data_IF_939436181382
#
_entry.id   IF_939436181382
#
_cell.length_a   1.000
_cell.length_b   1.000
_cell.length_c   1.000
_cell.angle_alpha   90.00
_cell.angle_beta   90.00
_cell.angle_gamma   90.00
#
_symmetry.space_group_name_H-M   'P 1'
#
loop_
_entity.id
_entity.type
_entity.pdbx_description
1 polymer ?
#
# COMPACT_ATOMS: atom_id res chain seq x y z
N UNK A 1 -15.29 27.88 45.95
CA UNK A 1 -16.61 27.09 44.81
C UNK A 1 -16.07 27.25 43.68
N UNK A 2 -16.04 26.61 42.64
CA UNK A 2 -15.53 26.44 41.19
C UNK A 2 -16.90 26.89 40.10
N UNK A 3 -16.76 27.66 39.83
CA UNK A 3 -18.49 28.04 39.02
C UNK A 3 -18.75 27.04 38.36
N UNK A 4 -19.77 26.41 38.18
CA UNK A 4 -20.43 24.90 38.03
C UNK A 4 -20.39 25.17 36.07
N UNK A 5 -20.13 26.43 36.01
CA UNK A 5 -20.51 27.40 34.44
C UNK A 5 -19.00 26.84 33.86
N UNK A 6 -17.96 27.71 34.25
CA UNK A 6 -17.01 27.62 34.31
C UNK A 6 -15.77 26.17 33.90
N UNK A 7 -17.07 25.15 34.66
CA UNK A 7 -16.34 23.29 34.88
C UNK A 7 -17.28 22.93 33.23
N UNK A 8 -18.25 23.36 33.24
CA UNK A 8 -19.18 22.80 32.20
C UNK A 8 -18.52 23.53 31.04
N UNK A 9 -18.36 24.69 30.69
CA UNK A 9 -17.09 25.52 29.31
C UNK A 9 -15.91 25.03 29.53
N UNK A 10 -15.28 24.06 29.99
CA UNK A 10 -14.08 23.55 30.06
C UNK A 10 -14.25 22.50 29.62
N UNK A 11 -15.24 21.77 29.76
CA UNK A 11 -15.75 19.85 29.30
C UNK A 11 -15.91 20.09 27.69
N UNK A 12 -16.88 21.18 27.68
CA UNK A 12 -17.37 20.81 25.81
C UNK A 12 -16.57 21.59 25.33
N UNK A 13 -16.02 22.33 25.59
CA UNK A 13 -14.28 22.74 24.65
C UNK A 13 -13.10 21.50 24.77
N UNK A 14 -12.87 21.50 26.46
CA UNK A 14 -11.72 20.65 26.44
C UNK A 14 -11.99 19.37 25.67
N UNK A 15 -12.91 18.59 25.89
CA UNK A 15 -13.51 17.12 25.02
C UNK A 15 -13.04 17.34 23.54
N UNK A 16 -14.12 17.90 23.12
CA UNK A 16 -13.52 18.04 21.26
C UNK A 16 -12.14 18.37 20.96
N UNK A 17 -11.38 19.32 21.54
CA UNK A 17 -10.15 19.37 21.61
C UNK A 17 -9.34 18.54 21.66
N UNK A 18 -9.52 17.57 22.79
CA UNK A 18 -8.67 16.19 23.18
C UNK A 18 -8.90 15.60 22.09
N UNK A 19 -10.45 15.22 21.57
CA UNK A 19 -10.68 14.23 20.36
C UNK A 19 -9.99 14.44 19.74
N UNK A 20 -10.07 15.33 19.42
CA UNK A 20 -8.96 15.68 17.98
C UNK A 20 -7.72 15.54 18.17
N UNK A 21 -6.72 16.00 18.81
CA UNK A 21 -5.65 16.00 19.12
C UNK A 21 -5.04 14.61 19.17
N UNK A 22 -6.14 13.78 20.01
CA UNK A 22 -5.93 12.18 19.76
C UNK A 22 -5.68 11.06 18.77
N UNK A 23 -7.17 11.91 17.67
CA UNK A 23 -7.68 11.46 16.54
C UNK A 23 -6.14 11.44 15.52
N UNK A 24 -5.52 12.70 15.60
CA UNK A 24 -4.54 13.10 15.29
C UNK A 24 -3.22 12.42 15.65
N UNK A 25 -2.94 12.40 17.00
CA UNK A 25 -1.80 11.40 17.48
C UNK A 25 -1.96 9.91 16.93
N UNK A 26 -2.93 9.63 17.22
CA UNK A 26 -3.24 8.30 16.20
C UNK A 26 -3.10 7.92 15.27
N UNK A 27 -3.17 9.03 14.10
CA UNK A 27 -3.15 8.83 12.65
C UNK A 27 -1.81 9.16 12.42
N UNK A 28 -1.29 9.72 13.21
CA UNK A 28 0.80 9.78 13.01
C UNK A 28 1.34 8.38 13.74
N UNK A 29 1.24 7.96 14.77
CA UNK A 29 1.28 6.74 15.03
C UNK A 29 0.76 5.43 14.08
N UNK A 30 -0.24 5.25 13.53
CA UNK A 30 -0.49 4.16 12.83
C UNK A 30 0.49 4.61 11.47
N UNK A 31 0.77 6.07 10.73
CA UNK A 31 1.26 6.21 9.54
C UNK A 31 2.85 5.91 10.02
N UNK A 32 3.33 6.05 11.14
CA UNK A 32 4.79 5.65 11.11
C UNK A 32 4.74 4.28 11.89
N UNK A 33 4.37 3.65 12.25
CA UNK A 33 4.10 2.11 12.48
C UNK A 33 4.33 1.55 10.90
N UNK A 34 3.47 2.18 9.76
CA UNK A 34 3.15 1.26 8.56
C UNK A 34 4.38 1.68 8.06
N UNK A 35 5.41 2.64 8.52
CA UNK A 35 6.94 2.97 7.10
C UNK A 35 7.93 2.42 8.03
N UNK A 36 7.60 2.05 9.05
CA UNK A 36 8.74 1.17 10.22
C UNK A 36 8.63 -0.26 9.40
N UNK A 37 7.33 -0.44 9.40
CA UNK A 37 7.44 -2.09 9.14
C UNK A 37 7.45 -2.20 7.45
N UNK A 38 7.61 -1.45 6.66
CA UNK A 38 7.98 -1.81 5.35
C UNK A 38 9.22 -1.62 4.71
N UNK A 39 9.72 -0.62 5.72
CA UNK A 39 11.50 -0.72 5.46
C UNK A 39 11.75 -2.18 6.27
N UNK A 40 11.23 -2.94 6.91
CA UNK A 40 11.57 -3.47 7.75
C UNK A 40 11.83 -4.99 6.39
N UNK A 41 10.30 -5.41 5.98
CA UNK A 41 10.05 -6.09 4.98
C UNK A 41 10.70 -5.77 3.58
N UNK A 42 11.17 -4.83 3.08
CA UNK A 42 12.14 -4.03 1.67
C UNK A 42 13.47 -4.66 2.39
N UNK A 43 14.20 -4.64 3.32
CA UNK A 43 15.42 -5.26 3.75
C UNK A 43 15.54 -6.95 3.80
N UNK A 44 14.29 -7.51 4.33
CA UNK A 44 14.41 -8.82 3.81
C UNK A 44 14.13 -9.63 2.57
N UNK A 45 13.92 -8.72 1.21
CA UNK A 45 13.64 -9.04 -0.10
C UNK A 45 14.64 -8.16 -1.10
N UNK A 46 15.77 -7.45 -0.10
CA UNK A 46 16.47 -6.46 -1.14
C UNK A 46 17.45 -7.14 -1.80
N UNK A 47 17.59 -8.38 -1.66
CA UNK A 47 18.61 -9.34 -2.24
C UNK A 47 17.62 -10.06 -3.73
N UNK A 48 16.61 -9.86 -3.84
CA UNK A 48 15.91 -10.40 -4.99
C UNK A 48 15.82 -9.23 -6.43
N UNK A 49 16.61 -9.94 -7.06
CA UNK A 49 16.69 -9.33 -8.23
C UNK A 49 15.24 -9.28 -9.07
N UNK A 50 15.07 -7.80 -9.73
CA UNK A 50 13.93 -7.89 -10.52
C UNK A 50 14.12 -7.81 -11.52
N UNK A 51 13.82 -7.92 -12.70
CA UNK A 51 13.88 -7.90 -14.39
C UNK A 51 12.21 -7.65 -14.84
N UNK A 52 11.70 -6.63 -15.55
CA UNK A 52 10.99 -6.57 -16.47
C UNK A 52 11.28 -7.56 -18.23
N UNK A 53 12.51 -7.99 -18.28
CA UNK A 53 12.71 -8.53 -19.84
C UNK A 53 11.94 -9.73 -19.53
N UNK A 54 11.35 -10.54 -20.82
CA UNK A 54 11.30 -12.08 -20.93
C UNK A 54 12.38 -12.73 -20.69
N UNK A 55 13.50 -12.73 -20.62
CA UNK A 55 14.62 -13.27 -20.28
C UNK A 55 15.28 -13.77 -19.21
N UNK A 56 14.95 -15.05 -19.02
CA UNK A 56 15.98 -15.42 -17.51
C UNK A 56 17.19 -15.05 -17.39
N UNK A 57 17.84 -13.91 -16.91
CA UNK A 57 19.58 -14.04 -17.16
C UNK A 57 20.24 -14.60 -15.81
N UNK A 58 20.93 -15.15 -16.49
CA UNK A 58 21.91 -15.96 -15.59
C UNK A 58 21.14 -17.13 -14.33
N UNK A 59 20.62 -17.59 -15.50
CA UNK A 59 19.43 -18.62 -14.05
C UNK A 59 20.31 -19.95 -14.36
N UNK A 60 20.60 -20.41 -13.18
CA UNK A 60 20.85 -22.02 -12.97
C UNK A 60 20.33 -22.85 -13.60
N UNK A 61 20.84 -23.65 -14.26
CA UNK A 61 19.92 -24.75 -15.06
C UNK A 61 20.25 -25.84 -13.97
N UNK A 62 19.63 -26.54 -13.13
CA UNK A 62 19.29 -27.82 -12.07
C UNK A 62 19.48 -27.64 -10.97
N UNK A 63 19.30 -26.25 -10.35
CA UNK A 63 18.63 -26.18 -8.64
C UNK A 63 17.18 -26.29 -8.37
N UNK A 64 16.34 -25.64 -9.11
CA UNK A 64 14.81 -25.43 -9.01
C UNK A 64 14.43 -25.20 -10.44
N UNK A 65 13.44 -25.60 -10.94
CA UNK A 65 12.83 -24.77 -12.28
C UNK A 65 12.00 -23.71 -12.00
N UNK A 66 11.98 -22.53 -12.78
CA UNK A 66 11.70 -21.95 -13.02
C UNK A 66 10.26 -21.71 -12.64
N UNK A 67 9.25 -20.95 -12.19
CA UNK A 67 8.05 -21.29 -11.39
C UNK A 67 7.27 -19.92 -11.73
N UNK A 68 6.17 -19.71 -11.89
CA UNK A 68 4.84 -18.40 -12.23
C UNK A 68 4.87 -17.96 -10.78
N UNK A 69 4.71 -17.18 -11.02
CA UNK A 69 4.17 -16.27 -9.45
C UNK A 69 3.53 -15.43 -9.47
N UNK A 70 2.37 -14.99 -8.90
CA UNK A 70 1.21 -14.25 -8.73
C UNK A 70 0.68 -13.44 -7.18
N UNK A 71 0.49 -12.74 -7.30
CA UNK A 71 0.38 -11.41 -5.83
C UNK A 71 -1.04 -10.71 -6.29
N UNK A 72 -1.72 -10.37 -5.44
CA UNK A 72 -3.22 -9.50 -5.58
C UNK A 72 -2.68 -8.62 -4.36
N UNK A 73 -3.25 -7.23 -4.65
CA UNK A 73 -3.33 -5.99 -3.67
C UNK A 73 -4.68 -5.32 -3.70
N UNK A 74 -5.94 -5.47 -2.89
CA UNK A 74 -7.45 -4.76 -3.54
C UNK A 74 -7.12 -3.56 -2.22
N UNK A 75 -7.15 -2.52 -2.78
CA UNK A 75 -7.43 -0.93 -1.77
C UNK A 75 -8.60 -0.52 -1.80
N UNK A 76 -9.52 -0.63 -0.83
CA UNK A 76 -10.55 0.74 -0.71
C UNK A 76 -10.34 1.77 -0.46
N UNK A 77 -10.76 3.01 -1.72
CA UNK A 77 -10.37 4.22 -1.86
C UNK A 77 -11.34 4.84 -0.22
N UNK A 78 -10.85 5.15 1.21
CA UNK A 78 -11.97 5.38 1.63
C UNK A 78 -12.29 7.29 1.62
N UNK A 79 -13.77 7.21 2.02
CA UNK A 79 -14.29 8.64 1.37
C UNK A 79 -13.98 9.69 2.39
N UNK A 80 -13.04 9.33 3.67
CA UNK A 80 -12.26 10.51 4.38
C UNK A 80 -11.86 11.12 4.16
N UNK A 81 -10.87 11.18 2.47
CA UNK A 81 -10.21 11.83 2.01
C UNK A 81 -10.71 12.62 0.82
N UNK A 82 -12.28 11.84 -0.06
CA UNK A 82 -13.48 12.34 -0.68
C UNK A 82 -14.05 13.55 0.00
N UNK A 83 -14.50 12.94 1.02
CA UNK A 83 -14.54 14.32 2.32
C UNK A 83 -13.70 15.75 2.28
N UNK A 84 -12.45 14.90 2.62
CA UNK A 84 -11.53 16.51 2.38
C UNK A 84 -11.54 17.03 1.40
N UNK A 85 -11.34 16.05 0.47
CA UNK A 85 -11.37 16.58 -1.07
C UNK A 85 -12.22 17.70 -1.89
N UNK A 86 -13.69 17.58 -1.64
CA UNK A 86 -14.49 18.37 -1.55
C UNK A 86 -14.34 19.54 -1.04
N UNK A 87 -13.35 20.04 0.53
CA UNK A 87 -12.99 20.84 0.91
C UNK A 87 -11.94 21.50 -0.31
N UNK A 88 -11.00 20.82 -0.71
CA UNK A 88 -10.20 20.99 -1.43
C UNK A 88 -10.37 21.54 -3.50
N UNK A 89 -11.52 20.78 -3.73
CA UNK A 89 -11.96 20.98 -4.97
C UNK A 89 -12.42 22.41 -5.07
N UNK A 90 -12.83 23.44 -4.01
CA UNK A 90 -13.09 24.85 -4.00
C UNK A 90 -11.67 25.53 -4.79
N UNK A 91 -10.28 24.96 -4.42
CA UNK A 91 -9.06 25.33 -4.91
C UNK A 91 -8.98 24.86 -5.80
N UNK A 92 -8.93 23.79 -6.83
CA UNK A 92 -8.58 23.49 -8.05
C UNK A 92 -7.18 22.64 -8.17
N UNK A 93 -6.98 21.29 -7.95
CA UNK A 93 -6.25 20.63 -8.16
C UNK A 93 -6.86 19.15 -8.15
N UNK A 94 -5.18 18.09 -8.99
CA UNK A 94 -5.35 17.03 -9.34
C UNK A 94 -5.79 16.59 -7.61
N UNK A 95 -6.56 15.02 -7.82
CA UNK A 95 -7.16 14.12 -6.83
C UNK A 95 -5.68 13.18 -6.54
N UNK A 96 -4.87 13.60 -5.70
CA UNK A 96 -3.35 13.59 -5.05
C UNK A 96 -3.37 12.03 -4.54
N UNK A 97 -4.54 12.65 -3.30
CA UNK A 97 -5.16 11.37 -2.73
C UNK A 97 -5.23 9.98 -3.74
N UNK A 98 -5.76 9.91 -4.98
CA UNK A 98 -5.67 8.91 -5.22
C UNK A 98 -4.43 8.49 -6.24
N UNK A 99 -3.81 9.07 -6.79
CA UNK A 99 -2.22 8.64 -6.76
C UNK A 99 -1.29 7.88 -5.78
N UNK A 100 -1.35 9.19 -4.88
CA UNK A 100 -0.46 7.83 -3.40
C UNK A 100 -1.26 6.53 -3.30
N UNK A 101 -2.61 6.06 -3.55
CA UNK A 101 -3.17 5.05 -3.50
C UNK A 101 -2.67 3.94 -4.01
N UNK A 102 -2.80 4.38 -5.10
CA UNK A 102 -2.15 3.57 -5.96
C UNK A 102 -0.79 3.13 -6.62
N UNK A 103 0.37 4.24 -6.04
CA UNK A 103 1.63 4.04 -5.94
C UNK A 103 1.83 2.92 -4.79
N UNK A 104 0.65 3.08 -3.85
CA UNK A 104 0.94 2.34 -2.08
C UNK A 104 0.34 1.14 -2.94
N UNK A 105 -0.64 0.90 -3.84
CA UNK A 105 -0.94 -0.84 -4.09
C UNK A 105 0.46 -1.31 -5.06
N UNK A 106 0.97 -0.73 -5.78
CA UNK A 106 2.06 -0.90 -6.84
C UNK A 106 3.25 -1.79 -5.67
N UNK A 107 3.45 -0.98 -5.10
CA UNK A 107 4.40 -1.02 -3.88
C UNK A 107 4.43 -2.44 -3.09
N UNK A 108 3.06 -2.74 -2.67
CA UNK A 108 2.43 -3.48 -1.53
C UNK A 108 2.46 -4.82 -2.66
N UNK A 109 1.74 -4.67 -3.59
CA UNK A 109 1.31 -6.01 -4.65
C UNK A 109 3.27 -6.64 -4.89
N UNK A 110 4.10 -5.34 -5.24
CA UNK A 110 5.39 -6.55 -6.01
C UNK A 110 6.10 -6.58 -4.51
N UNK A 111 5.87 -5.96 -3.56
CA UNK A 111 7.01 -6.15 -1.91
C UNK A 111 6.17 -7.80 -1.72
N UNK A 112 4.71 -8.24 -2.11
CA UNK A 112 4.71 -9.36 -1.61
C UNK A 112 4.74 -10.51 -2.62
N UNK A 113 4.70 -10.62 -4.13
CA UNK A 113 5.62 -11.08 -5.21
C UNK A 113 6.96 -11.71 -4.28
N UNK A 114 8.01 -10.78 -3.75
CA UNK A 114 9.08 -10.82 -3.26
C UNK A 114 9.06 -11.40 -2.27
N UNK A 115 8.60 -10.92 -1.35
CA UNK A 115 8.72 -12.04 -0.36
C UNK A 115 7.80 -13.74 -0.27
N UNK A 116 7.29 -14.03 -1.51
CA UNK A 116 6.80 -15.36 -1.84
C UNK A 116 7.39 -15.65 -2.56
N UNK A 117 8.73 -14.93 -3.40
CA UNK A 117 9.29 -15.27 -4.28
C UNK A 117 10.41 -16.08 -2.98
N UNK A 118 10.93 -14.98 -2.49
CA UNK A 118 11.79 -15.58 -0.75
C UNK A 118 11.98 -16.51 -0.20
N UNK A 119 10.25 -16.80 -0.20
CA UNK A 119 10.07 -17.98 1.06
C UNK A 119 9.83 -19.28 0.05
N UNK A 120 10.03 -19.69 -1.41
CA UNK A 120 9.70 -20.07 -1.92
C UNK A 120 11.47 -20.77 -2.43
N UNK A 121 12.21 -19.91 -1.71
CA UNK A 121 13.74 -20.23 -2.50
C UNK A 121 14.42 -19.74 -3.15
N UNK A 122 13.75 -18.76 -4.07
CA UNK A 122 14.32 -18.09 -5.45
C UNK A 122 14.95 -17.03 -4.77
N UNK A 123 15.86 -16.33 -5.42
CA UNK A 123 16.69 -14.90 -5.51
C UNK A 123 16.22 -13.81 -6.78
N UNK A 124 15.17 -14.26 -8.28
CA UNK A 124 15.38 -13.30 -8.98
C UNK A 124 13.61 -13.64 -9.60
N UNK A 125 13.43 -12.50 -10.05
CA UNK A 125 11.96 -12.46 -10.41
C UNK A 125 12.05 -11.76 -11.95
N UNK A 126 11.57 -12.52 -13.15
CA UNK A 126 11.35 -11.77 -14.60
C UNK A 126 10.29 -11.83 -15.08
N UNK A 127 9.95 -11.17 -16.16
CA UNK A 127 8.88 -10.39 -16.57
C UNK A 127 8.43 -10.09 -15.76
N UNK A 128 7.92 -9.47 -14.71
CA UNK A 128 7.35 -8.39 -13.44
C UNK A 128 6.39 -8.12 -14.59
N UNK A 129 4.76 -8.64 -14.46
CA UNK A 129 4.19 -7.67 -15.02
C UNK A 129 2.74 -6.85 -14.20
N UNK A 130 2.48 -5.79 -13.84
CA UNK A 130 1.20 -5.32 -12.96
C UNK A 130 0.27 -5.01 -13.83
N UNK A 131 -1.04 -5.35 -13.27
CA UNK A 131 -2.30 -5.22 -14.05
C UNK A 131 -3.05 -4.64 -13.34
N UNK A 132 -4.22 -3.53 -13.63
CA UNK A 132 -4.99 -2.88 -12.58
C UNK A 132 -6.22 -3.23 -13.08
N UNK A 133 -7.27 -3.59 -12.10
CA UNK A 133 -8.36 -3.92 -12.00
C UNK A 133 -9.80 -3.42 -11.63
N UNK A 134 -10.45 -2.40 -11.62
CA UNK A 134 -11.76 -1.66 -11.21
C UNK A 134 -12.81 -2.36 -10.60
N UNK A 135 -12.82 -3.16 -9.30
CA UNK A 135 -13.95 -3.99 -9.04
C UNK A 135 -14.72 -3.14 -8.34
N UNK A 136 -14.70 -1.85 -8.39
CA UNK A 136 -16.07 -0.99 -7.81
C UNK A 136 -17.63 -1.38 -8.07
N UNK A 137 -17.72 -2.30 -9.33
CA UNK A 137 -19.06 -2.45 -9.63
C UNK A 137 -19.83 -1.37 -9.66
N UNK A 138 -21.43 -1.44 -9.33
CA UNK A 138 -22.30 -0.50 -9.55
C UNK A 138 -22.00 0.67 -8.09
N UNK A 139 -20.86 0.57 -7.46
CA UNK A 139 -21.00 1.85 -6.17
C UNK A 139 -20.68 2.95 -7.03
N UNK A 140 -19.95 2.88 -8.42
CA UNK A 140 -19.60 3.96 -8.99
C UNK A 140 -20.91 4.64 -9.57
N UNK A 141 -22.15 3.98 -9.50
CA UNK A 141 -23.27 5.22 -9.94
C UNK A 141 -24.05 5.45 -8.98
N UNK A 142 -23.42 4.99 -7.51
CA UNK A 142 -23.82 5.22 -5.99
C UNK A 142 -23.44 6.41 -5.79
N UNK A 143 -21.76 7.02 -6.13
CA UNK A 143 -21.09 7.63 -5.21
C UNK A 143 -20.45 7.21 -4.15
N UNK A 144 -20.46 5.62 -4.39
CA UNK A 144 -19.77 4.86 -3.17
C UNK A 144 -18.15 4.58 -3.32
N UNK A 145 -16.98 4.61 -2.63
CA UNK A 145 -15.95 4.35 -2.64
C UNK A 145 -15.70 3.38 -3.76
N UNK A 146 -14.51 3.80 -4.32
CA UNK A 146 -14.04 2.85 -5.37
C UNK A 146 -12.77 2.18 -4.94
N UNK A 147 -13.41 1.26 -5.60
CA UNK A 147 -12.08 -0.41 -5.03
C UNK A 147 -11.12 -0.69 -6.40
N UNK A 148 -10.01 -1.07 -6.11
CA UNK A 148 -8.84 -0.91 -6.96
C UNK A 148 -7.98 -2.58 -6.66
N UNK A 149 -8.25 -3.07 -7.70
CA UNK A 149 -7.25 -4.53 -7.51
C UNK A 149 -6.13 -4.30 -8.24
N UNK A 150 -5.00 -4.55 -7.60
CA UNK A 150 -3.77 -4.82 -8.22
C UNK A 150 -3.32 -6.17 -8.59
N UNK A 151 -2.74 -6.45 -9.38
CA UNK A 151 -2.09 -8.11 -9.43
C UNK A 151 -0.87 -7.76 -9.94
N UNK A 152 0.14 -8.79 -9.81
CA UNK A 152 1.62 -8.88 -10.23
C UNK A 152 1.18 -10.20 -10.74
N UNK A 153 2.59 -10.45 -11.83
CA UNK A 153 2.83 -11.74 -12.13
C UNK A 153 4.12 -11.67 -12.84
N UNK A 154 4.37 -13.07 -12.72
CA UNK A 154 5.79 -13.17 -12.83
C UNK A 154 6.63 -14.45 -13.35
N UNK A 155 7.98 -14.93 -13.53
CA UNK A 155 8.52 -15.67 -13.00
C UNK A 155 9.95 -16.04 -12.48
N UNK A 156 9.49 -16.69 -10.99
CA UNK A 156 10.43 -16.83 -10.06
C UNK A 156 11.60 -17.76 -10.41
N UNK A 157 12.74 -17.45 -10.08
CA UNK A 157 13.83 -18.33 -10.82
C UNK A 157 14.81 -17.99 -9.38
N UNK A 158 16.03 -19.08 -9.74
CA UNK A 158 17.50 -18.79 -9.38
C UNK A 158 18.04 -18.30 -10.20
N UNK A 159 19.39 -17.67 -9.95
CA UNK A 159 20.21 -17.14 -10.32
C UNK A 159 21.47 -17.88 -9.64
N UNK A 160 22.78 -17.78 -10.17
CA UNK A 160 24.14 -17.77 -9.58
C UNK A 160 24.78 -16.25 -9.39
N UNK A 161 24.94 -16.04 -7.72
CA UNK A 161 25.30 -14.79 -7.27
C UNK A 161 26.65 -15.11 -7.60
N UNK A 162 27.44 -14.19 -8.43
CA UNK A 162 28.96 -13.79 -8.63
C UNK A 162 29.09 -13.22 -7.19
N UNK A 163 30.17 -14.42 -6.46
CA UNK A 163 30.83 -13.87 -5.47
C UNK A 163 32.15 -13.61 -5.75
#
# INVERSE_FOLDING_TARGET
>A
MMDMDLVFGLFVVGLPLFMLAFAWAMGVWISNRHEADLAQRELAVAHILVHNTGRLQDAVTGSQPPVMITSEVTLGVDHFRGFLGQWKSLFGGQVRSYQMVLDRARREVVMRMLEQTNAMGYNAVANLRIDFADISGSALARRKAADISVLASGTAYYVATKS
#
